data_IF_384662703474
#
_entry.id   IF_384662703474
#
_cell.length_a   1.000
_cell.length_b   1.000
_cell.length_c   1.000
_cell.angle_alpha   90.00
_cell.angle_beta   90.00
_cell.angle_gamma   90.00
#
_symmetry.space_group_name_H-M   'P 1'
#
loop_
_entity.id
_entity.type
_entity.pdbx_description
1 polymer ?
#
# COMPACT_ATOMS: atom_id res chain seq x y z
N UNK A 1 -98.67 25.81 39.44
CA UNK A 1 -98.40 25.72 41.15
C UNK A 1 -98.69 24.37 41.48
N UNK A 2 -97.90 23.57 42.01
CA UNK A 2 -96.81 23.84 43.09
C UNK A 2 -97.20 24.12 44.10
N UNK A 3 -96.96 23.55 45.18
CA UNK A 3 -96.76 22.04 45.69
C UNK A 3 -97.14 21.77 47.03
N UNK A 4 -97.01 20.75 47.80
CA UNK A 4 -97.17 20.52 49.39
C UNK A 4 -95.73 19.30 49.91
N UNK A 5 -95.95 19.17 51.22
CA UNK A 5 -95.55 18.09 51.77
C UNK A 5 -94.23 18.15 52.15
N UNK A 6 -93.29 17.91 53.22
CA UNK A 6 -93.93 17.85 54.46
C UNK A 6 -92.86 16.31 55.04
N UNK A 7 -92.00 16.53 56.43
CA UNK A 7 -91.09 15.81 57.13
C UNK A 7 -91.22 13.98 57.50
N UNK A 8 -89.88 13.78 57.40
CA UNK A 8 -89.25 13.10 58.60
C UNK A 8 -87.29 12.50 58.47
N UNK A 9 -86.82 13.58 59.82
CA UNK A 9 -85.73 12.24 60.50
C UNK A 9 -84.39 11.46 60.26
N UNK A 10 -83.53 11.75 60.51
CA UNK A 10 -82.10 11.46 59.99
C UNK A 10 -81.68 10.54 60.89
N UNK A 11 -80.87 9.30 60.36
CA UNK A 11 -79.74 8.27 61.02
C UNK A 11 -79.02 7.50 60.30
N UNK A 12 -77.35 8.34 60.19
CA UNK A 12 -76.12 8.93 59.68
C UNK A 12 -75.28 7.49 59.83
N UNK A 13 -75.15 6.42 58.93
CA UNK A 13 -73.68 5.85 58.76
C UNK A 13 -73.83 5.85 56.96
N UNK A 14 -72.25 5.42 56.99
CA UNK A 14 -71.85 4.78 55.50
C UNK A 14 -71.91 6.15 54.66
N UNK A 15 -70.37 6.29 53.91
CA UNK A 15 -69.85 5.34 53.12
C UNK A 15 -68.27 5.99 52.96
N UNK A 16 -67.32 5.70 52.66
CA UNK A 16 -66.22 6.02 52.62
C UNK A 16 -65.68 6.10 50.61
N UNK A 17 -66.14 6.87 49.87
CA UNK A 17 -65.61 6.89 48.49
C UNK A 17 -64.12 6.50 48.04
N UNK A 18 -64.39 5.77 47.50
CA UNK A 18 -63.39 5.43 46.52
C UNK A 18 -63.48 6.48 44.84
N UNK A 19 -62.15 6.98 44.75
CA UNK A 19 -62.25 8.29 43.42
C UNK A 19 -61.54 6.98 42.74
N UNK A 20 -62.38 6.15 41.52
CA UNK A 20 -60.97 5.76 40.76
C UNK A 20 -59.86 6.68 40.07
N UNK A 21 -58.85 6.90 39.70
CA UNK A 21 -58.16 7.26 38.46
C UNK A 21 -58.03 6.54 37.64
N UNK A 22 -59.04 7.51 36.72
CA UNK A 22 -58.47 6.23 34.83
C UNK A 22 -57.26 7.02 34.76
N UNK A 23 -56.12 5.90 34.41
CA UNK A 23 -55.11 5.37 33.77
C UNK A 23 -55.61 5.73 32.37
N UNK A 24 -55.92 7.40 31.84
CA UNK A 24 -55.44 7.06 30.63
C UNK A 24 -53.83 6.60 30.52
N UNK A 25 -54.22 5.48 29.36
CA UNK A 25 -52.98 4.66 28.75
C UNK A 25 -52.74 6.19 27.89
N UNK A 26 -51.75 6.83 27.94
CA UNK A 26 -51.12 7.84 27.16
C UNK A 26 -49.72 6.90 26.74
N UNK A 27 -50.30 6.21 25.76
CA UNK A 27 -49.61 5.75 24.57
C UNK A 27 -48.79 6.72 23.95
N UNK A 28 -47.62 7.61 24.11
CA UNK A 28 -47.22 8.33 23.90
C UNK A 28 -46.27 7.37 22.23
N UNK A 29 -47.07 8.09 21.66
CA UNK A 29 -46.81 7.48 20.36
C UNK A 29 -45.10 7.82 19.60
N UNK A 30 -44.17 6.82 19.70
CA UNK A 30 -42.50 7.31 19.56
C UNK A 30 -42.66 7.39 18.79
N UNK A 31 -41.63 8.89 19.03
CA UNK A 31 -40.89 9.60 17.35
C UNK A 31 -39.65 9.77 17.36
N UNK A 32 -38.98 9.88 16.33
CA UNK A 32 -38.05 9.87 15.84
C UNK A 32 -37.61 11.34 15.36
N UNK A 33 -36.89 12.42 15.85
CA UNK A 33 -36.55 13.47 15.92
C UNK A 33 -35.76 14.16 14.37
N UNK A 34 -34.88 13.28 15.10
CA UNK A 34 -33.21 13.69 14.24
C UNK A 34 -32.19 12.06 14.45
N UNK A 35 -32.05 11.90 13.85
CA UNK A 35 -30.64 10.52 13.74
C UNK A 35 -29.51 11.61 12.81
N UNK A 36 -28.35 11.62 13.92
CA UNK A 36 -26.97 12.33 13.97
C UNK A 36 -26.41 11.23 13.39
N UNK A 37 -25.49 11.35 13.04
CA UNK A 37 -24.00 10.59 12.39
C UNK A 37 -22.58 11.04 13.39
N UNK A 38 -21.99 10.95 13.81
CA UNK A 38 -20.68 11.35 14.20
C UNK A 38 -19.29 10.26 13.58
N UNK A 39 -17.90 10.95 13.32
CA UNK A 39 -17.84 12.46 13.31
C UNK A 39 -18.76 13.14 12.08
N UNK A 40 -19.01 14.49 12.05
CA UNK A 40 -20.01 15.55 11.18
C UNK A 40 -20.81 16.00 11.10
N UNK A 41 -21.33 15.71 12.36
CA UNK A 41 -23.36 15.94 12.86
C UNK A 41 -24.24 15.62 11.31
N UNK A 42 -23.93 14.77 10.60
CA UNK A 42 -24.96 14.57 9.22
C UNK A 42 -25.94 13.96 9.79
N UNK A 43 -26.99 14.76 9.83
CA UNK A 43 -28.45 14.43 9.86
C UNK A 43 -28.84 13.47 8.68
N UNK A 44 -29.32 12.30 9.40
CA UNK A 44 -30.20 11.13 8.35
C UNK A 44 -29.26 10.89 7.15
N UNK A 45 -27.77 10.72 7.36
CA UNK A 45 -26.91 10.64 6.51
C UNK A 45 -25.62 9.66 7.27
N UNK A 46 -24.99 8.89 7.20
CA UNK A 46 -24.07 8.30 7.81
C UNK A 46 -22.80 7.59 6.41
N UNK A 47 -21.79 7.37 7.12
CA UNK A 47 -20.65 6.94 6.76
C UNK A 47 -20.66 5.67 6.75
N UNK A 48 -20.40 4.53 6.86
CA UNK A 48 -19.90 3.13 7.01
C UNK A 48 -19.00 3.27 8.21
N UNK A 49 -19.46 2.56 9.74
CA UNK A 49 -19.13 2.17 10.54
C UNK A 49 -19.05 4.09 11.35
N UNK A 50 -19.89 4.67 11.04
CA UNK A 50 -20.00 6.13 12.02
C UNK A 50 -20.94 5.36 13.25
N UNK A 51 -21.19 6.15 14.37
CA UNK A 51 -21.48 6.26 15.41
C UNK A 51 -23.04 6.74 14.77
N UNK A 52 -23.94 6.20 14.98
CA UNK A 52 -25.30 7.16 15.01
C UNK A 52 -26.46 7.66 16.04
N UNK A 53 -26.25 8.65 16.82
CA UNK A 53 -27.34 8.81 17.99
C UNK A 53 -28.61 8.97 16.90
N UNK A 54 -30.12 8.44 17.92
CA UNK A 54 -30.87 9.10 17.62
C UNK A 54 -31.34 9.58 18.55
N UNK A 55 -32.59 10.65 18.51
CA UNK A 55 -33.09 11.27 19.46
C UNK A 55 -34.65 11.59 19.10
N UNK A 56 -35.38 11.52 20.04
CA UNK A 56 -36.86 11.68 20.01
C UNK A 56 -37.65 11.21 21.46
N UNK A 57 -38.85 10.87 21.57
CA UNK A 57 -39.83 10.59 22.27
C UNK A 57 -40.25 8.88 22.48
N UNK A 58 -40.39 8.03 23.36
CA UNK A 58 -41.19 7.04 23.76
C UNK A 58 -39.94 5.40 23.13
N UNK A 59 -38.81 5.60 23.37
CA UNK A 59 -37.63 5.43 22.13
C UNK A 59 -37.30 4.50 23.40
N UNK A 60 -37.80 4.32 24.58
CA UNK A 60 -36.79 3.47 25.27
C UNK A 60 -37.51 1.74 25.28
N UNK A 61 -36.78 1.08 25.74
CA UNK A 61 -36.75 -0.44 25.36
C UNK A 61 -36.79 -0.91 23.97
N UNK A 62 -35.56 -0.30 23.18
CA UNK A 62 -35.33 -0.57 22.01
C UNK A 62 -34.82 -2.27 22.16
N UNK A 63 -35.33 -2.55 20.93
CA UNK A 63 -35.46 -4.36 21.23
C UNK A 63 -34.55 -4.96 19.80
N UNK A 64 -34.71 -3.99 18.43
CA UNK A 64 -34.26 -4.86 17.42
C UNK A 64 -34.15 -3.07 16.24
N UNK A 65 -32.66 -3.00 15.45
CA UNK A 65 -32.42 -2.25 14.83
C UNK A 65 -32.35 -3.08 13.29
N UNK A 66 -33.15 -2.72 12.64
CA UNK A 66 -32.84 -3.22 10.47
C UNK A 66 -32.86 -2.15 9.95
N UNK A 67 -31.56 -2.62 8.79
CA UNK A 67 -31.49 -1.49 8.01
C UNK A 67 -31.45 -2.11 6.34
N UNK A 68 -31.76 -1.53 6.09
CA UNK A 68 -32.72 -1.97 4.61
C UNK A 68 -33.41 -3.35 4.63
N UNK A 69 -34.45 -3.42 5.86
CA UNK A 69 -35.20 -4.45 5.68
C UNK A 69 -34.38 -6.22 5.80
N UNK A 70 -32.88 -5.85 5.93
CA UNK A 70 -31.86 -7.19 5.93
C UNK A 70 -31.06 -7.58 6.95
N UNK A 71 -30.69 -6.01 7.62
CA UNK A 71 -29.64 -6.09 7.95
C UNK A 71 -30.06 -5.66 9.36
N UNK A 72 -29.75 -6.74 10.15
CA UNK A 72 -29.78 -6.23 11.72
C UNK A 72 -28.65 -5.65 12.15
N UNK A 73 -29.29 -4.51 13.23
CA UNK A 73 -27.55 -3.75 13.44
C UNK A 73 -27.74 -3.75 15.19
N UNK A 74 -26.48 -4.18 15.47
CA UNK A 74 -26.49 -4.32 17.18
C UNK A 74 -26.27 -3.03 17.63
N UNK A 75 -26.56 -3.19 19.01
CA UNK A 75 -26.64 -2.24 19.88
C UNK A 75 -26.63 -2.51 21.17
N UNK A 76 -25.54 -1.47 21.87
CA UNK A 76 -25.64 -1.92 23.69
C UNK A 76 -27.18 -0.96 23.94
N UNK A 77 -28.07 -1.81 25.13
CA UNK A 77 -29.04 -1.50 25.59
C UNK A 77 -28.74 -0.47 27.23
N UNK A 78 -27.37 -0.59 27.28
CA UNK A 78 -27.17 0.39 28.21
C UNK A 78 -26.96 2.00 27.75
N UNK A 79 -27.14 2.04 27.00
CA UNK A 79 -27.40 3.36 25.64
C UNK A 79 -28.55 3.59 25.30
N UNK A 80 -29.59 2.87 25.43
CA UNK A 80 -31.04 3.31 25.63
C UNK A 80 -31.42 3.95 26.34
N UNK A 81 -32.10 4.98 26.09
CA UNK A 81 -32.73 5.82 27.27
C UNK A 81 -34.44 5.71 26.22
N UNK A 82 -35.56 6.68 27.16
CA UNK A 82 -36.62 7.11 26.37
C UNK A 82 -36.83 8.03 25.05
N UNK A 83 -35.26 9.23 25.44
CA UNK A 83 -34.85 10.30 24.57
C UNK A 83 -33.95 10.12 23.22
N UNK A 84 -33.36 8.90 23.84
CA UNK A 84 -32.21 8.13 22.76
C UNK A 84 -31.74 7.02 22.63
N UNK A 85 -30.65 6.58 21.57
CA UNK A 85 -29.89 5.85 21.44
C UNK A 85 -29.06 6.03 20.71
N UNK A 86 -27.76 4.66 20.72
CA UNK A 86 -26.52 4.99 19.91
C UNK A 86 -26.79 3.48 19.15
N UNK A 87 -26.35 3.84 18.25
CA UNK A 87 -25.77 2.37 17.63
C UNK A 87 -24.52 2.42 16.49
N UNK A 88 -23.74 1.45 15.78
CA UNK A 88 -23.06 1.94 14.58
C UNK A 88 -23.63 1.35 13.24
N UNK A 89 -23.28 2.14 11.70
CA UNK A 89 -23.76 1.39 10.82
C UNK A 89 -22.85 0.37 10.51
N UNK A 90 -22.99 -1.07 10.49
CA UNK A 90 -22.32 -1.75 9.90
C UNK A 90 -22.00 -1.73 8.08
N UNK A 91 -21.24 -2.30 8.15
CA UNK A 91 -21.00 -2.36 6.23
C UNK A 91 -20.64 -3.57 6.04
N UNK A 92 -21.23 -4.61 5.61
CA UNK A 92 -20.89 -5.61 5.31
C UNK A 92 -21.81 -6.45 4.03
N UNK A 93 -21.18 -6.62 2.57
CA UNK A 93 -21.86 -6.60 1.58
C UNK A 93 -22.63 -7.78 1.48
N UNK A 94 -21.78 -8.99 1.89
CA UNK A 94 -22.31 -10.72 2.40
C UNK A 94 -23.51 -10.09 2.81
N UNK A 95 -23.86 -9.21 3.44
CA UNK A 95 -25.13 -9.13 4.03
C UNK A 95 -25.99 -8.08 3.39
N UNK A 96 -25.72 -7.79 2.43
CA UNK A 96 -26.51 -6.82 1.37
C UNK A 96 -26.35 -5.13 1.67
N UNK A 97 -25.16 -5.24 2.45
CA UNK A 97 -25.09 -3.57 2.59
C UNK A 97 -24.37 -2.74 0.94
N UNK A 98 -25.61 -1.68 1.39
CA UNK A 98 -25.27 -0.46 -0.04
C UNK A 98 -25.54 0.60 0.76
N UNK A 99 -24.85 1.38 -0.49
CA UNK A 99 -25.00 3.09 -0.44
C UNK A 99 -25.95 3.59 -0.95
N UNK A 100 -26.32 5.13 -0.30
CA UNK A 100 -27.82 5.94 -0.93
C UNK A 100 -28.58 5.76 0.03
N UNK A 101 -29.80 6.18 0.19
CA UNK A 101 -31.20 6.34 0.47
C UNK A 101 -31.34 4.58 1.30
N UNK A 102 -32.10 4.42 2.24
CA UNK A 102 -32.44 3.20 2.62
C UNK A 102 -33.26 3.20 4.17
N UNK A 103 -34.54 2.16 4.07
CA UNK A 103 -34.91 2.45 5.24
C UNK A 103 -34.36 1.83 6.06
N UNK A 104 -34.27 2.05 7.69
CA UNK A 104 -34.35 1.91 8.62
C UNK A 104 -35.11 1.68 9.58
N UNK A 105 -35.23 0.64 10.27
CA UNK A 105 -36.47 0.08 11.15
C UNK A 105 -36.19 0.24 12.57
N UNK A 106 -36.78 0.74 13.40
CA UNK A 106 -36.71 0.34 14.86
C UNK A 106 -37.58 -0.06 15.65
N UNK A 107 -37.89 -1.38 16.38
CA UNK A 107 -38.78 -1.64 16.97
C UNK A 107 -38.28 -1.51 18.24
N UNK A 108 -39.42 -1.08 19.18
CA UNK A 108 -39.66 -0.50 20.60
C UNK A 108 -40.30 -1.29 21.63
N UNK A 109 -40.16 -0.73 22.80
CA UNK A 109 -41.78 -1.36 23.43
C UNK A 109 -42.69 -0.58 22.75
N UNK A 110 -42.67 0.79 22.66
CA UNK A 110 -44.01 1.72 22.47
C UNK A 110 -44.45 1.22 20.65
N UNK A 111 -43.71 0.57 19.81
CA UNK A 111 -43.87 -0.21 18.58
C UNK A 111 -42.80 -0.26 17.56
N UNK A 112 -42.91 0.00 16.38
CA UNK A 112 -41.74 -0.26 15.49
C UNK A 112 -42.07 1.48 14.45
N UNK A 113 -40.90 1.51 14.20
CA UNK A 113 -41.06 2.82 13.63
C UNK A 113 -39.89 2.88 12.02
N UNK A 114 -40.16 3.30 11.28
CA UNK A 114 -39.17 3.34 9.99
C UNK A 114 -38.86 4.89 9.39
N UNK A 115 -37.71 5.17 9.35
CA UNK A 115 -37.24 6.20 8.55
C UNK A 115 -36.50 5.76 7.52
N UNK A 116 -36.12 7.22 6.76
CA UNK A 116 -34.73 6.79 5.84
C UNK A 116 -33.55 7.20 6.35
N UNK A 117 -32.37 6.46 5.95
CA UNK A 117 -30.86 7.40 6.35
C UNK A 117 -30.57 7.01 4.84
N UNK A 118 -29.25 7.91 4.64
CA UNK A 118 -29.08 7.75 3.22
C UNK A 118 -27.13 7.37 3.74
N UNK A 119 -26.90 6.02 3.35
CA UNK A 119 -24.92 5.67 3.91
C UNK A 119 -24.20 6.24 2.50
N UNK A 120 -23.49 7.00 2.70
CA UNK A 120 -22.83 7.65 2.18
C UNK A 120 -21.50 7.14 1.67
N UNK A 121 -20.82 6.99 -0.07
CA UNK A 121 -19.83 5.99 0.05
C UNK A 121 -18.58 7.26 0.80
N UNK A 122 -17.51 6.75 1.16
CA UNK A 122 -16.49 7.43 1.51
C UNK A 122 -15.59 7.29 0.36
N UNK A 123 -14.30 8.31 0.39
CA UNK A 123 -13.86 8.53 -0.49
C UNK A 123 -12.72 7.29 -0.30
N UNK A 124 -12.59 6.96 -1.85
CA UNK A 124 -11.57 5.92 -1.59
C UNK A 124 -10.29 6.02 -1.33
N UNK A 125 -9.22 5.12 -0.98
CA UNK A 125 -8.03 5.08 -0.88
C UNK A 125 -6.96 4.38 -1.67
N UNK A 126 -5.48 4.51 -1.55
CA UNK A 126 -4.63 3.70 -2.32
C UNK A 126 -3.69 3.55 -1.38
N UNK A 127 -3.25 2.30 -1.34
CA UNK A 127 -2.21 2.11 -0.08
C UNK A 127 -1.34 1.60 -0.58
N UNK A 128 -1.09 0.88 -1.61
CA UNK A 128 0.30 0.38 -2.48
C UNK A 128 -0.13 -0.69 -3.47
N UNK A 129 0.51 -0.61 -4.11
CA UNK A 129 1.05 -1.05 -5.78
C UNK A 129 1.55 -2.70 -5.91
N UNK A 130 1.44 -3.11 -6.62
CA UNK A 130 2.05 -4.47 -6.55
C UNK A 130 2.32 -4.76 -8.59
N UNK A 131 3.34 -4.57 -8.83
CA UNK A 131 4.67 -4.72 -8.06
C UNK A 131 4.65 -3.75 -7.35
N UNK A 132 5.79 -3.30 -6.41
CA UNK A 132 6.07 -1.72 -5.52
C UNK A 132 6.94 -1.08 -6.37
N UNK A 133 7.33 -1.69 -7.52
CA UNK A 133 8.47 -0.84 -8.61
C UNK A 133 7.67 -1.14 -9.75
N UNK A 134 6.58 -0.46 -10.54
CA UNK A 134 5.99 -0.29 -11.42
C UNK A 134 6.93 -0.44 -12.92
N UNK A 135 6.79 -0.99 -13.85
CA UNK A 135 6.89 -1.00 -15.36
C UNK A 135 6.19 -0.83 -15.95
N UNK A 136 6.40 0.18 -17.35
CA UNK A 136 5.23 0.69 -18.05
C UNK A 136 5.61 -0.62 -19.30
N UNK A 137 4.13 -0.56 -19.80
CA UNK A 137 3.36 -1.93 -20.56
C UNK A 137 3.18 -2.86 -19.61
N UNK A 138 3.51 -3.31 -18.19
CA UNK A 138 2.68 -4.26 -17.70
C UNK A 138 1.54 -4.00 -16.62
N UNK A 139 1.06 -5.06 -16.32
CA UNK A 139 -0.06 -4.79 -15.53
C UNK A 139 0.44 -4.06 -13.57
N UNK A 140 -0.37 -3.37 -13.37
CA UNK A 140 -0.06 -2.99 -12.20
C UNK A 140 -1.72 -3.02 -11.19
N UNK A 141 -1.45 -4.04 -10.38
CA UNK A 141 -2.15 -4.17 -9.07
C UNK A 141 -2.33 -3.35 -8.04
N UNK A 142 -3.64 -2.34 -7.81
CA UNK A 142 -3.63 -1.28 -6.95
C UNK A 142 -4.49 -1.67 -5.93
N UNK A 143 -3.56 -1.77 -4.70
CA UNK A 143 -4.60 -1.90 -3.16
C UNK A 143 -5.44 -0.74 -2.73
N UNK A 144 -6.32 -0.58 -1.80
CA UNK A 144 -6.93 0.25 -1.32
C UNK A 144 -7.95 -0.30 -0.62
N UNK A 145 -9.44 0.84 -0.53
CA UNK A 145 -10.37 0.79 0.24
C UNK A 145 -11.26 1.88 -1.02
N UNK A 146 -12.86 1.52 -0.87
CA UNK A 146 -13.83 1.80 -1.37
C UNK A 146 -13.86 2.54 -2.58
N UNK A 147 -13.88 1.50 -3.63
CA UNK A 147 -13.49 0.99 -4.67
C UNK A 147 -14.78 0.86 -5.72
N UNK A 148 -15.89 1.51 -4.94
CA UNK A 148 -16.94 1.08 -5.58
C UNK A 148 -17.74 1.75 -6.66
N UNK A 149 -18.42 1.34 -7.64
CA UNK A 149 -18.85 2.38 -8.80
C UNK A 149 -17.38 3.15 -9.80
N UNK A 150 -16.50 2.80 -9.49
CA UNK A 150 -15.29 3.77 -10.23
C UNK A 150 -15.66 4.02 -11.35
N UNK A 151 -16.33 5.49 -11.28
CA UNK A 151 -15.90 6.56 -12.70
C UNK A 151 -15.09 6.34 -13.94
N UNK A 152 -14.07 6.88 -12.68
CA UNK A 152 -12.70 6.88 -13.62
C UNK A 152 -11.64 6.44 -13.36
N UNK A 153 -10.28 5.80 -13.79
CA UNK A 153 -8.87 5.55 -13.57
C UNK A 153 -7.89 6.21 -14.52
N UNK A 154 -7.51 7.62 -14.35
CA UNK A 154 -6.32 8.00 -15.19
C UNK A 154 -5.36 8.24 -14.62
N UNK A 155 -4.26 8.20 -15.42
CA UNK A 155 -2.59 8.22 -14.86
C UNK A 155 -1.95 9.44 -16.01
N UNK A 156 -1.79 10.58 -15.09
CA UNK A 156 -0.90 11.53 -16.14
C UNK A 156 -1.73 12.33 -16.82
N UNK A 157 -3.37 12.53 -16.18
CA UNK A 157 -3.99 12.92 -16.94
C UNK A 157 -5.19 11.81 -18.12
N UNK A 158 -4.43 10.83 -18.63
CA UNK A 158 -4.79 10.16 -19.86
C UNK A 158 -5.85 9.15 -19.00
N UNK A 159 -6.80 8.52 -19.39
CA UNK A 159 -7.58 7.76 -19.51
C UNK A 159 -7.02 6.16 -19.23
N UNK A 160 -7.31 5.63 -18.04
CA UNK A 160 -6.87 3.73 -18.32
C UNK A 160 -8.23 2.80 -18.34
N UNK A 161 -7.95 1.92 -18.76
CA UNK A 161 -9.00 0.64 -18.57
C UNK A 161 -7.96 -0.25 -17.19
N UNK A 162 -9.50 -0.70 -16.36
CA UNK A 162 -8.89 -1.28 -15.23
C UNK A 162 -10.39 -2.58 -15.53
N UNK A 163 -9.47 -3.26 -14.61
CA UNK A 163 -10.14 -4.61 -13.89
C UNK A 163 -10.66 -4.44 -12.51
N UNK A 164 -11.47 -4.41 -11.89
CA UNK A 164 -11.98 -3.95 -10.77
C UNK A 164 -11.82 -5.95 -10.19
N UNK A 165 -11.29 -6.26 -9.12
CA UNK A 165 -10.81 -7.29 -8.47
C UNK A 165 -11.95 -7.47 -6.82
N UNK A 166 -11.79 -6.57 -6.46
CA UNK A 166 -12.77 -6.17 -5.10
C UNK A 166 -12.82 -4.70 -5.23
N UNK A 167 -14.04 -4.21 -4.00
CA UNK A 167 -13.90 -2.83 -3.93
C UNK A 167 -12.35 -2.17 -2.72
N UNK A 168 -11.67 -3.19 -2.74
CA UNK A 168 -10.36 -3.36 -2.38
C UNK A 168 -8.95 -3.38 -3.34
N UNK A 169 -9.22 -4.03 -4.45
CA UNK A 169 -8.26 -4.45 -5.46
C UNK A 169 -8.91 -4.01 -6.64
N UNK A 170 -7.80 -3.30 -7.58
CA UNK A 170 -7.86 -3.27 -8.92
C UNK A 170 -6.72 -3.41 -9.60
N UNK A 171 -7.01 -3.96 -10.93
CA UNK A 171 -5.53 -3.82 -12.31
C UNK A 171 -5.72 -3.01 -13.21
N UNK A 172 -5.07 -2.44 -13.65
CA UNK A 172 -4.62 -1.21 -14.25
C UNK A 172 -3.53 -1.77 -15.53
N UNK A 173 -3.96 -1.65 -16.58
CA UNK A 173 -2.74 -2.14 -17.60
C UNK A 173 -1.85 -0.56 -17.86
N UNK A 174 -0.51 -0.57 -17.33
CA UNK A 174 0.62 0.51 -17.53
C UNK A 174 0.74 1.10 -19.05
N UNK A 175 0.56 1.81 -19.75
CA UNK A 175 0.45 2.24 -20.98
C UNK A 175 2.51 1.98 -21.13
N UNK A 176 3.00 2.10 -22.03
CA UNK A 176 4.31 1.72 -22.37
C UNK A 176 4.98 2.54 -22.68
N UNK A 177 4.31 3.83 -23.06
CA UNK A 177 4.94 5.70 -22.63
C UNK A 177 4.82 5.76 -21.63
N UNK A 178 4.34 5.59 -20.92
CA UNK A 178 3.78 6.03 -18.76
C UNK A 178 5.36 6.92 -18.23
N UNK A 179 5.09 8.21 -18.38
CA UNK A 179 6.27 8.71 -17.41
C UNK A 179 6.33 8.18 -15.74
N UNK A 180 7.69 8.22 -15.10
CA UNK A 180 7.91 8.59 -13.88
C UNK A 180 7.53 9.90 -13.68
N UNK A 181 6.68 9.75 -12.32
CA UNK A 181 5.71 10.97 -11.37
C UNK A 181 4.38 10.50 -12.02
N UNK A 182 4.55 10.05 -12.89
CA UNK A 182 2.42 10.87 -12.77
C UNK A 182 1.78 10.57 -12.09
N UNK A 183 0.44 11.13 -12.33
CA UNK A 183 -0.30 11.20 -10.52
C UNK A 183 -1.68 10.23 -11.36
N UNK A 184 -1.61 9.19 -11.02
CA UNK A 184 -2.92 8.14 -10.68
C UNK A 184 -3.51 8.49 -9.90
N UNK A 185 -4.87 8.86 -10.73
CA UNK A 185 -6.20 9.50 -10.08
C UNK A 185 -7.20 8.33 -10.26
N UNK A 186 -7.64 7.29 -8.86
CA UNK A 186 -9.80 7.07 -9.01
C UNK A 186 -10.36 7.85 -8.53
N UNK A 187 -11.26 7.80 -9.72
CA UNK A 187 -12.60 8.71 -9.09
C UNK A 187 -13.83 7.55 -8.24
N UNK A 188 -14.74 7.69 -7.74
CA UNK A 188 -15.76 7.23 -7.68
C UNK A 188 -16.81 7.97 -6.73
N UNK A 189 -18.45 7.73 -6.68
CA UNK A 189 -19.15 8.87 -6.52
C UNK A 189 -19.30 9.42 -5.03
N UNK A 190 -17.79 8.71 -4.08
CA UNK A 190 -17.64 8.72 -2.57
C UNK A 190 -16.39 10.25 -2.93
N UNK A 191 -15.94 9.95 -3.57
CA UNK A 191 -14.66 11.35 -3.97
C UNK A 191 -13.59 10.57 -4.80
N UNK A 192 -12.62 11.37 -4.84
CA UNK A 192 -11.27 10.91 -5.35
C UNK A 192 -9.81 10.18 -4.36
N UNK A 193 -9.06 9.19 -4.88
CA UNK A 193 -8.20 9.08 -4.62
C UNK A 193 -7.10 9.46 -5.31
N UNK A 194 -5.93 9.90 -4.74
CA UNK A 194 -4.57 10.25 -5.78
C UNK A 194 -3.38 9.48 -5.37
N UNK A 195 -2.39 9.23 -6.26
CA UNK A 195 -0.86 8.78 -5.34
C UNK A 195 -0.15 8.90 -6.76
N UNK A 196 0.95 9.03 -6.81
CA UNK A 196 1.61 9.09 -7.83
C UNK A 196 2.45 7.95 -8.16
N UNK A 197 2.87 7.54 -9.50
CA UNK A 197 3.63 6.00 -10.36
C UNK A 197 4.99 6.71 -10.26
N UNK A 198 5.71 5.94 -9.61
CA UNK A 198 7.20 6.10 -10.21
C UNK A 198 7.60 4.43 -10.41
N UNK A 199 8.61 4.74 -11.89
CA UNK A 199 9.36 3.84 -12.49
C UNK A 199 10.34 4.04 -11.82
N UNK A 200 11.11 2.68 -11.82
CA UNK A 200 12.85 2.68 -12.01
C UNK A 200 13.13 2.90 -13.28
N UNK A 201 14.33 3.79 -13.20
CA UNK A 201 14.96 4.20 -14.16
C UNK A 201 16.21 3.11 -14.32
N UNK A 202 16.98 2.20 -15.79
CA UNK A 202 17.87 1.19 -15.82
C UNK A 202 18.33 1.91 -16.67
N UNK A 203 19.72 1.63 -16.24
CA UNK A 203 21.06 1.69 -17.40
C UNK A 203 21.64 0.15 -17.37
N UNK A 204 21.82 -0.30 -18.50
CA UNK A 204 22.15 -0.91 -19.01
C UNK A 204 23.65 -0.89 -18.93
N UNK A 205 24.74 -1.19 -18.13
CA UNK A 205 25.73 -0.65 -18.45
C UNK A 205 26.80 -1.56 -19.21
N UNK A 206 26.64 -3.24 -19.32
CA UNK A 206 26.89 -3.91 -20.17
C UNK A 206 26.10 -5.29 -19.97
N UNK A 207 25.47 -6.29 -21.08
CA UNK A 207 24.82 -7.42 -20.86
C UNK A 207 26.15 -8.10 -21.91
N UNK A 208 27.32 -7.96 -22.24
CA UNK A 208 28.44 -8.61 -22.98
C UNK A 208 27.62 -9.55 -24.25
N UNK A 209 26.65 -8.64 -24.90
CA UNK A 209 25.81 -9.05 -25.78
C UNK A 209 26.18 -7.89 -26.70
N UNK A 210 26.72 -6.65 -26.97
CA UNK A 210 26.94 -5.47 -27.71
C UNK A 210 26.08 -4.69 -26.83
N UNK A 211 24.91 -4.50 -26.21
CA UNK A 211 24.55 -3.37 -25.58
C UNK A 211 24.99 -2.97 -24.16
N UNK A 212 24.35 -1.78 -23.73
CA UNK A 212 24.81 -0.92 -22.88
C UNK A 212 25.93 0.00 -23.12
N UNK A 213 26.03 0.88 -22.11
CA UNK A 213 26.79 2.25 -22.08
C UNK A 213 28.66 2.34 -21.91
N UNK A 214 28.64 1.13 -21.45
CA UNK A 214 30.07 0.25 -21.19
C UNK A 214 30.32 -0.72 -22.04
N UNK A 215 30.65 -1.20 -23.38
CA UNK A 215 30.96 -2.79 -24.03
C UNK A 215 32.29 -3.54 -24.15
N UNK A 216 33.25 -2.31 -23.93
CA UNK A 216 34.83 -2.94 -23.94
C UNK A 216 35.70 -3.24 -22.68
N UNK A 217 34.73 -4.52 -22.06
CA UNK A 217 35.85 -4.65 -20.81
C UNK A 217 37.41 -5.38 -21.44
N UNK A 218 38.53 -4.81 -20.61
CA UNK A 218 39.75 -5.73 -19.95
C UNK A 218 39.70 -5.73 -18.24
N UNK A 219 40.66 -6.82 -18.65
CA UNK A 219 41.32 -7.25 -16.83
C UNK A 219 42.59 -6.83 -16.98
N UNK A 220 42.64 -6.32 -15.52
CA UNK A 220 44.12 -5.93 -14.69
C UNK A 220 44.39 -6.53 -13.37
N UNK A 221 45.90 -6.63 -12.87
CA UNK A 221 46.27 -6.68 -11.77
C UNK A 221 46.57 -8.32 -11.55
N UNK A 222 46.15 -9.21 -11.02
CA UNK A 222 46.80 -10.85 -10.31
C UNK A 222 45.79 -11.40 -10.77
N UNK A 223 45.51 -11.83 -12.48
CA UNK A 223 44.33 -11.98 -12.93
C UNK A 223 45.12 -13.86 -13.74
N UNK A 224 44.19 -14.52 -13.89
CA UNK A 224 44.87 -15.77 -14.30
C UNK A 224 44.04 -15.43 -16.22
N UNK A 225 42.99 -15.09 -16.22
CA UNK A 225 42.50 -15.44 -17.27
C UNK A 225 41.18 -14.38 -17.32
N UNK A 226 40.82 -13.86 -18.36
CA UNK A 226 39.59 -13.12 -18.32
C UNK A 226 38.69 -12.87 -20.23
N UNK A 227 37.78 -13.77 -20.21
CA UNK A 227 36.94 -13.59 -21.14
C UNK A 227 35.56 -12.93 -21.11
N UNK A 228 35.31 -11.70 -21.88
CA UNK A 228 33.88 -11.15 -21.84
C UNK A 228 32.90 -11.85 -22.62
N UNK A 229 33.21 -12.47 -23.42
CA UNK A 229 32.59 -13.24 -24.46
C UNK A 229 32.50 -15.03 -24.74
N UNK A 230 31.67 -15.48 -23.17
CA UNK A 230 31.88 -17.13 -22.85
C UNK A 230 30.51 -17.30 -23.22
N UNK A 231 30.03 -18.08 -23.70
CA UNK A 231 28.76 -18.51 -24.58
C UNK A 231 27.87 -19.03 -23.09
N UNK A 232 26.83 -19.11 -22.86
CA UNK A 232 25.81 -19.89 -22.05
C UNK A 232 25.86 -19.55 -20.77
N UNK A 233 25.27 -17.48 -20.88
CA UNK A 233 25.03 -16.60 -19.88
C UNK A 233 23.69 -16.92 -19.55
N UNK A 234 22.78 -16.18 -18.55
CA UNK A 234 21.40 -15.84 -18.47
C UNK A 234 20.69 -15.17 -19.68
N UNK A 235 21.49 -14.77 -20.23
CA UNK A 235 21.31 -14.18 -21.60
C UNK A 235 22.35 -14.19 -22.64
N UNK A 236 22.79 -15.17 -23.11
CA UNK A 236 23.65 -14.72 -24.59
C UNK A 236 25.10 -15.08 -23.60
N UNK A 237 25.63 -14.24 -24.22
CA UNK A 237 27.56 -14.17 -23.23
C UNK A 237 27.44 -13.59 -21.87
N UNK A 238 28.70 -13.96 -21.37
CA UNK A 238 29.02 -13.71 -20.14
C UNK A 238 30.40 -13.46 -19.88
N UNK A 239 30.85 -12.61 -19.18
CA UNK A 239 32.30 -12.15 -18.61
C UNK A 239 32.20 -13.52 -17.72
N UNK A 240 33.43 -13.92 -18.08
CA UNK A 240 34.39 -14.96 -16.68
C UNK A 240 36.00 -14.39 -16.18
N UNK A 241 36.00 -14.35 -15.31
CA UNK A 241 37.38 -13.72 -14.13
C UNK A 241 37.87 -15.21 -13.95
N UNK A 242 39.03 -15.72 -13.98
CA UNK A 242 39.57 -16.30 -12.83
C UNK A 242 40.97 -15.93 -12.38
N UNK A 243 41.01 -16.77 -11.12
CA UNK A 243 42.07 -16.48 -10.21
C UNK A 243 43.19 -17.56 -9.28
N UNK A 244 44.28 -17.90 -9.65
CA UNK A 244 44.78 -18.91 -9.21
C UNK A 244 45.35 -18.97 -8.00
N UNK A 245 45.58 -17.57 -7.31
CA UNK A 245 46.53 -17.20 -6.18
C UNK A 245 47.37 -16.35 -6.21
N UNK A 246 47.55 -15.49 -7.32
CA UNK A 246 49.00 -14.50 -6.83
C UNK A 246 48.25 -13.62 -6.22
N UNK A 247 49.71 -13.18 -5.81
CA UNK A 247 49.08 -11.73 -4.76
C UNK A 247 50.40 -10.46 -5.17
N UNK A 248 50.67 -11.14 -6.49
CA UNK A 248 52.42 -10.10 -6.46
C UNK A 248 51.44 -8.25 -6.55
N UNK A 249 50.71 -7.52 -7.10
CA UNK A 249 50.05 -6.92 -6.79
C UNK A 249 49.29 -6.60 -6.15
N UNK A 250 48.29 -7.24 -5.40
CA UNK A 250 47.50 -7.33 -4.64
C UNK A 250 46.08 -6.54 -4.28
N UNK A 251 46.12 -6.41 -6.03
CA UNK A 251 44.48 -6.25 -6.29
C UNK A 251 44.55 -7.11 -7.56
N UNK A 252 42.86 -7.49 -8.03
CA UNK A 252 42.88 -7.78 -9.42
C UNK A 252 41.24 -7.01 -9.68
N UNK A 253 41.09 -6.98 -11.05
CA UNK A 253 40.03 -6.86 -11.47
C UNK A 253 39.70 -6.89 -13.19
N UNK A 254 38.51 -6.25 -13.71
CA UNK A 254 37.77 -5.93 -14.91
C UNK A 254 37.01 -4.76 -14.84
N UNK A 255 36.89 -3.99 -15.58
CA UNK A 255 36.45 -3.09 -16.21
C UNK A 255 36.35 -2.78 -17.34
N UNK A 256 35.09 -1.95 -18.04
CA UNK A 256 34.84 -0.97 -19.23
C UNK A 256 35.56 0.18 -18.86
N UNK A 257 36.33 0.89 -17.89
CA UNK A 257 37.02 1.75 -17.76
C UNK A 257 35.63 3.24 -17.32
N UNK A 258 36.18 3.92 -16.67
CA UNK A 258 35.78 5.59 -15.97
C UNK A 258 35.75 5.92 -17.69
N UNK A 259 34.94 8.00 -17.06
CA UNK A 259 34.19 8.27 -18.01
C UNK A 259 33.17 9.35 -17.94
N UNK A 260 32.63 9.57 -18.27
CA UNK A 260 31.05 10.69 -17.73
C UNK A 260 30.25 9.55 -17.10
N UNK A 261 29.99 10.07 -15.77
CA UNK A 261 28.95 9.32 -14.76
C UNK A 261 27.27 8.54 -15.77
N UNK A 262 27.02 7.29 -15.10
CA UNK A 262 26.31 6.83 -15.30
C UNK A 262 25.13 7.25 -15.45
N UNK A 263 24.63 8.41 -14.35
CA UNK A 263 23.22 8.81 -13.91
C UNK A 263 23.28 10.42 -13.98
N UNK A 264 22.11 11.16 -14.41
CA UNK A 264 22.43 12.54 -14.42
C UNK A 264 22.67 13.29 -13.42
N UNK A 265 23.24 14.31 -12.99
CA UNK A 265 23.65 15.25 -11.79
C UNK A 265 22.65 15.20 -10.86
N UNK A 266 21.26 15.01 -11.25
CA UNK A 266 20.08 15.06 -10.53
C UNK A 266 19.53 13.76 -9.42
N UNK A 267 20.65 12.60 -9.50
CA UNK A 267 20.03 11.77 -9.36
C UNK A 267 22.06 11.33 -8.16
N UNK A 268 21.10 12.08 -6.79
CA UNK A 268 22.26 11.87 -5.89
C UNK A 268 22.69 10.97 -4.89
N UNK A 269 20.93 10.46 -5.09
CA UNK A 269 20.68 9.51 -3.57
C UNK A 269 20.93 7.66 -3.71
N UNK A 270 22.06 7.70 -2.86
CA UNK A 270 22.22 6.25 -2.63
C UNK A 270 21.29 5.14 -2.39
N UNK A 271 21.09 5.68 -1.62
CA UNK A 271 19.96 4.96 -0.75
C UNK A 271 18.88 3.89 -1.76
N UNK A 272 18.51 5.22 -3.22
CA UNK A 272 17.54 4.78 -3.94
C UNK A 272 17.92 4.03 -5.43
N UNK A 273 19.96 3.97 -5.43
CA UNK A 273 20.44 3.55 -6.46
C UNK A 273 20.95 2.25 -6.53
N UNK A 274 20.72 1.18 -7.27
CA UNK A 274 21.20 -0.29 -6.93
C UNK A 274 21.59 -0.82 -8.13
N UNK A 275 22.68 -1.51 -7.85
CA UNK A 275 23.32 -1.93 -8.89
C UNK A 275 22.78 -3.47 -9.06
N UNK A 276 21.71 -4.19 -10.08
CA UNK A 276 21.57 -5.64 -10.64
C UNK A 276 22.68 -6.06 -11.65
N UNK A 277 23.56 -6.86 -10.84
CA UNK A 277 24.04 -8.07 -11.39
C UNK A 277 23.79 -9.68 -11.92
N UNK A 278 24.26 -10.05 -12.71
CA UNK A 278 23.76 -11.76 -12.76
C UNK A 278 25.41 -12.20 -12.11
N UNK A 279 25.16 -13.00 -11.42
CA UNK A 279 26.24 -13.68 -10.54
C UNK A 279 26.20 -15.64 -10.83
N UNK A 280 27.53 -16.06 -11.11
CA UNK A 280 27.82 -17.31 -10.64
C UNK A 280 29.29 -17.78 -10.48
N UNK A 281 29.63 -18.54 -10.05
CA UNK A 281 30.91 -18.90 -10.37
C UNK A 281 31.14 -20.62 -10.32
N UNK A 282 32.62 -21.02 -10.38
CA UNK A 282 32.77 -22.21 -10.31
C UNK A 282 33.18 -23.02 -9.00
N UNK A 283 32.83 -22.05 -8.19
CA UNK A 283 32.64 -23.07 -6.94
C UNK A 283 32.14 -22.14 -6.03
N UNK A 284 31.14 -22.81 -4.94
CA UNK A 284 30.72 -21.90 -3.62
C UNK A 284 31.94 -21.65 -2.64
N UNK A 285 31.83 -20.16 -2.27
CA UNK A 285 32.96 -19.04 -1.51
C UNK A 285 33.48 -18.13 -2.31
N UNK A 286 33.64 -18.60 -3.70
CA UNK A 286 33.88 -17.31 -5.02
C UNK A 286 33.94 -15.85 -4.02
N UNK A 287 34.37 -15.09 -4.19
CA UNK A 287 34.28 -14.15 -3.80
C UNK A 287 34.36 -12.64 -4.85
N UNK A 288 33.41 -12.09 -4.84
CA UNK A 288 33.16 -11.00 -5.68
C UNK A 288 33.53 -10.08 -5.00
N UNK A 289 34.76 -8.94 -5.43
CA UNK A 289 34.63 -7.44 -5.03
C UNK A 289 34.38 -6.42 -6.40
N UNK A 290 32.80 -6.12 -5.71
CA UNK A 290 32.15 -5.23 -6.71
C UNK A 290 32.78 -3.74 -6.34
N UNK A 291 33.30 -2.97 -7.37
CA UNK A 291 33.90 -1.28 -6.95
C UNK A 291 33.55 -0.68 -7.76
N UNK A 292 33.62 0.98 -7.28
CA UNK A 292 33.28 2.22 -8.00
C UNK A 292 34.43 3.03 -7.85
N UNK A 293 34.33 3.70 -9.44
CA UNK A 293 35.34 4.81 -9.14
C UNK A 293 33.97 6.05 -9.47
N UNK A 294 34.42 7.38 -9.04
CA UNK A 294 33.31 8.30 -8.90
C UNK A 294 34.61 9.27 -10.04
N UNK A 295 33.39 10.75 -10.55
CA UNK A 295 34.55 11.78 -11.33
C UNK A 295 35.14 12.88 -10.02
N UNK A 296 34.85 12.10 -9.32
CA UNK A 296 35.60 13.24 -8.23
C UNK A 296 37.05 12.61 -7.50
N UNK A 297 36.91 11.33 -7.88
CA UNK A 297 38.43 10.53 -7.72
C UNK A 297 38.09 9.89 -6.22
N UNK A 298 36.92 9.57 -6.38
CA UNK A 298 37.01 8.48 -4.49
C UNK A 298 36.35 7.50 -5.30
N UNK A 299 36.63 6.66 -4.46
CA UNK A 299 36.20 4.80 -4.80
C UNK A 299 35.65 4.21 -3.51
N UNK A 300 34.67 3.29 -4.18
CA UNK A 300 34.25 2.66 -3.19
C UNK A 300 34.01 1.24 -3.47
N UNK A 301 33.99 0.11 -2.19
CA UNK A 301 33.71 -1.60 -2.82
C UNK A 301 32.56 -2.29 -1.82
N UNK A 302 31.98 -2.84 -2.73
CA UNK A 302 31.55 -4.15 -1.60
C UNK A 302 31.52 -5.74 -1.90
N UNK A 303 31.65 -6.25 -0.91
CA UNK A 303 32.66 -7.71 -1.25
C UNK A 303 31.08 -8.63 -1.16
N UNK A 304 31.30 -9.83 -1.35
CA UNK A 304 30.29 -10.66 -1.16
C UNK A 304 31.02 -12.48 -1.90
N UNK A 305 30.14 -13.51 -0.92
CA UNK A 305 30.70 -14.70 -1.10
C UNK A 305 29.37 -15.02 -1.81
N UNK A 306 29.75 -15.69 -3.03
CA UNK A 306 28.70 -16.83 -3.87
C UNK A 306 28.08 -18.31 -2.85
N UNK A 307 27.02 -17.98 -3.06
CA UNK A 307 26.06 -19.40 -2.03
C UNK A 307 25.65 -20.34 -2.87
N UNK A 308 25.50 -20.10 -4.08
CA UNK A 308 24.95 -20.93 -5.20
C UNK A 308 25.47 -20.50 -6.54
N UNK A 309 26.25 -22.21 -7.29
CA UNK A 309 27.07 -22.36 -8.25
C UNK A 309 25.84 -21.50 -9.57
N UNK A 310 24.92 -22.02 -9.21
CA UNK A 310 23.52 -21.39 -10.88
C UNK A 310 23.70 -19.88 -10.46
N UNK A 311 22.84 -19.29 -11.76
CA UNK A 311 22.77 -18.07 -12.15
C UNK A 311 21.52 -17.14 -11.07
N UNK A 312 22.33 -15.86 -10.74
CA UNK A 312 21.28 -15.46 -9.66
C UNK A 312 21.73 -13.95 -9.65
N UNK A 313 20.32 -13.07 -10.12
CA UNK A 313 20.80 -11.87 -9.44
C UNK A 313 21.00 -11.45 -8.34
N UNK A 314 22.05 -10.63 -8.29
CA UNK A 314 22.76 -9.80 -7.39
C UNK A 314 22.23 -8.59 -7.24
N UNK A 315 21.33 -8.17 -6.28
CA UNK A 315 21.00 -6.77 -6.17
C UNK A 315 21.53 -6.25 -5.20
N UNK A 316 22.10 -5.10 -5.27
CA UNK A 316 23.29 -4.37 -3.85
C UNK A 316 22.74 -2.58 -4.30
N UNK A 317 22.93 -2.17 -3.27
CA UNK A 317 22.03 -0.63 -2.83
C UNK A 317 23.74 -0.06 -2.94
N UNK A 318 23.58 1.10 -3.76
CA UNK A 318 24.83 2.08 -3.39
C UNK A 318 25.29 2.38 -2.21
N UNK A 319 24.00 2.25 -1.26
CA UNK A 319 24.23 3.14 0.31
C UNK A 319 24.70 1.84 0.88
N UNK A 320 24.92 0.32 0.71
CA UNK A 320 26.01 -0.89 1.10
C UNK A 320 27.38 -0.81 0.61
N UNK A 321 27.38 0.42 0.23
CA UNK A 321 29.29 0.09 -0.53
C UNK A 321 29.87 0.73 1.12
N UNK A 322 31.81 0.61 1.26
CA UNK A 322 32.42 0.95 1.66
C UNK A 322 32.99 1.67 1.00
N UNK A 323 34.23 2.57 1.55
CA UNK A 323 34.70 3.69 1.27
C UNK A 323 36.61 2.60 0.96
N UNK A 324 37.43 3.50 0.44
CA UNK A 324 38.88 2.01 0.71
C UNK A 324 38.48 1.09 0.01
N UNK A 325 38.15 1.04 -1.21
CA UNK A 325 37.74 -0.51 -2.16
C UNK A 325 37.12 -1.68 -1.43
N UNK A 326 35.91 -0.77 -0.33
CA UNK A 326 35.16 -1.86 0.21
C UNK A 326 36.12 -2.10 1.55
N UNK A 327 37.47 -1.79 1.90
CA UNK A 327 37.92 -1.94 2.89
C UNK A 327 37.97 -0.95 4.11
N UNK A 328 37.46 0.21 3.90
CA UNK A 328 37.33 0.98 4.70
C UNK A 328 35.50 1.14 5.84
N UNK A 329 35.20 2.69 6.01
CA UNK A 329 34.08 2.58 6.63
C UNK A 329 32.99 2.67 5.84
N UNK A 330 31.65 2.64 6.09
CA UNK A 330 30.22 2.85 5.35
C UNK A 330 30.05 4.16 4.45
N UNK A 331 30.00 4.12 3.00
CA UNK A 331 30.15 5.05 2.20
C UNK A 331 28.55 6.02 2.16
N UNK A 332 28.36 6.52 3.55
CA UNK A 332 27.71 7.61 3.42
C UNK A 332 27.40 8.50 3.24
N UNK A 333 28.38 9.33 2.02
CA UNK A 333 28.51 10.47 1.37
C UNK A 333 28.49 9.98 0.14
N UNK A 334 28.33 8.91 -0.69
CA UNK A 334 28.35 8.33 -1.99
C UNK A 334 27.18 8.90 -2.83
N UNK A 335 27.65 9.47 -3.99
CA UNK A 335 26.53 10.59 -4.35
C UNK A 335 26.56 9.66 -5.88
N UNK A 336 25.58 8.86 -5.96
CA UNK A 336 25.03 8.14 -7.60
C UNK A 336 25.22 8.67 -8.37
N UNK A 337 25.71 10.19 -8.66
CA UNK A 337 25.21 10.79 -9.77
C UNK A 337 26.89 10.59 -10.19
N UNK A 338 28.03 10.72 -9.24
CA UNK A 338 29.23 10.69 -10.06
C UNK A 338 29.63 9.36 -10.08
N UNK A 339 29.12 8.09 -10.06
CA UNK A 339 30.18 6.95 -10.30
C UNK A 339 29.82 6.64 -12.05
N UNK A 340 31.05 6.59 -12.61
CA UNK A 340 31.39 6.57 -13.91
C UNK A 340 32.20 5.80 -14.04
N UNK A 341 32.39 4.50 -13.01
CA UNK A 341 33.38 3.30 -13.59
C UNK A 341 32.37 2.17 -12.32
N UNK A 342 31.85 1.11 -13.35
CA UNK A 342 32.34 -0.30 -11.99
C UNK A 342 33.36 -1.20 -12.71
N UNK A 343 33.53 -2.04 -11.70
CA UNK A 343 34.53 -2.82 -11.51
C UNK A 343 34.13 -4.03 -11.35
N UNK A 344 34.63 -5.37 -11.92
CA UNK A 344 34.11 -6.79 -11.07
C UNK A 344 35.69 -7.06 -11.14
N UNK A 345 35.96 -7.89 -9.56
CA UNK A 345 37.16 -8.68 -9.21
C UNK A 345 37.10 -9.69 -8.15
N UNK A 346 37.81 -10.51 -8.09
CA UNK A 346 38.11 -11.31 -6.89
C UNK A 346 38.92 -10.79 -5.95
N UNK A 347 38.22 -11.01 -4.59
CA UNK A 347 38.80 -10.47 -3.46
C UNK A 347 39.96 -11.63 -2.89
N UNK A 348 41.03 -11.44 -3.10
CA UNK A 348 42.47 -11.71 -2.96
C UNK A 348 42.96 -12.69 -1.44
N UNK A 349 42.11 -11.81 0.07
CA UNK A 349 42.99 -12.22 1.11
C UNK A 349 41.88 -13.43 1.65
N UNK A 350 40.99 -14.61 1.04
CA UNK A 350 40.23 -15.46 1.15
C UNK A 350 40.61 -16.67 0.07
N UNK A 351 39.50 -17.58 1.01
CA UNK A 351 39.23 -19.03 0.18
C UNK A 351 38.09 -18.90 -0.63
N UNK A 352 38.14 -19.72 -1.68
CA UNK A 352 38.38 -20.97 -2.77
C UNK A 352 39.66 -19.91 -3.51
N UNK A 353 40.03 -20.87 -3.48
CA UNK A 353 41.18 -20.09 -4.74
C UNK A 353 42.12 -21.64 -4.84
N UNK A 354 42.01 -22.14 -6.75
CA UNK A 354 41.87 -20.96 -7.19
C UNK A 354 39.97 -21.01 -7.58
N UNK A 355 39.78 -19.83 -8.07
CA UNK A 355 38.47 -19.13 -8.22
C UNK A 355 38.10 -19.02 -9.58
N UNK A 356 36.77 -18.84 -10.25
CA UNK A 356 36.07 -18.13 -11.52
C UNK A 356 35.21 -17.52 -10.88
N UNK A 357 35.01 -16.57 -11.21
CA UNK A 357 33.73 -16.05 -11.27
C UNK A 357 33.02 -15.60 -12.48
N UNK A 358 31.68 -15.50 -12.31
CA UNK A 358 30.88 -15.35 -13.98
C UNK A 358 29.96 -14.56 -13.45
N UNK A 359 29.87 -13.64 -14.51
CA UNK A 359 29.02 -12.29 -14.31
C UNK A 359 28.44 -11.77 -15.55
N UNK A 360 27.32 -11.20 -15.57
CA UNK A 360 26.11 -11.10 -17.14
C UNK A 360 25.35 -9.59 -16.63
N UNK A 361 24.66 -9.19 -17.02
CA UNK A 361 23.35 -8.07 -17.21
C UNK A 361 24.10 -6.83 -15.89
N UNK A 362 25.30 -6.52 -16.11
CA UNK A 362 25.31 -5.59 -15.13
C UNK A 362 24.40 -4.07 -15.46
N UNK A 363 23.73 -3.41 -14.74
CA UNK A 363 22.40 -2.91 -14.52
C UNK A 363 22.94 -1.59 -13.86
N UNK A 364 22.33 -0.37 -14.19
CA UNK A 364 22.11 0.70 -12.53
C UNK A 364 20.78 0.96 -12.55
N UNK A 365 20.17 0.52 -11.82
CA UNK A 365 18.45 0.81 -11.44
C UNK A 365 18.17 1.49 -10.00
N UNK A 366 17.45 3.02 -10.33
CA UNK A 366 17.12 4.07 -9.78
C UNK A 366 16.15 4.48 -10.19
N UNK A 367 15.61 5.31 -8.92
CA UNK A 367 14.02 6.06 -8.68
C UNK A 367 14.18 7.54 -8.39
#
# INVERSE_FOLDING_TARGET
>A
MINKIKYRIIILLALVSFTACQNDDNSTTATIDAMVAEPGDLLNQAFPLNKVRVEGEGLAGLKKITLDNKINISFNPNHNSDKAFIFTIPFDEKLGSRFGVQPITFETAAGSFTKDIEILQPVPTVTKTIPAVATPGFPLEIEGTWFYNISSVTLGGKALNYTLKSSSSIIIGLPADAVSGSELIITTPGGTAKTTINFATLVIVSDFDGNGVRTSWNSYGDIDSFNANTAGGPTGNYAALAWTGSTANGYNGSSAGGGTSFLSTSNTDAARTFIDIDVSANVIGAQFAIQLNTIDGKDYGYNFKITDINWTTKTITLADFKDNYGFGLPATTLDASKVNEIKVGIVQSDTPNPSVIKFDNIKIRYQ
#
